data_IF_581220556217
#
_entry.id   IF_581220556217
#
_cell.length_a   1.000
_cell.length_b   1.000
_cell.length_c   1.000
_cell.angle_alpha   90.00
_cell.angle_beta   90.00
_cell.angle_gamma   90.00
#
_symmetry.space_group_name_H-M   'P 1'
#
loop_
_entity.id
_entity.type
_entity.pdbx_description
1 polymer ?
#
# COMPACT_ATOMS: atom_id res chain seq x y z
N UNK A 1 12.31 16.27 11.30
CA UNK A 1 10.83 16.63 11.25
C UNK A 1 10.26 15.45 11.03
N UNK A 2 9.57 14.71 11.37
CA UNK A 2 8.79 13.62 11.29
C UNK A 2 7.33 14.22 10.21
N UNK A 3 8.02 13.72 9.12
CA UNK A 3 7.24 14.51 7.80
C UNK A 3 5.92 14.09 7.49
N UNK A 4 5.02 14.66 7.93
CA UNK A 4 3.12 14.59 7.87
C UNK A 4 2.22 14.06 7.18
N UNK A 5 3.65 13.18 5.96
CA UNK A 5 2.63 12.22 5.15
C UNK A 5 2.55 10.77 5.55
N UNK A 6 3.20 10.39 6.58
CA UNK A 6 2.65 8.69 6.50
C UNK A 6 1.78 8.60 7.43
N UNK A 7 0.87 9.59 8.39
CA UNK A 7 -0.01 9.19 8.89
C UNK A 7 -1.50 9.93 8.48
N UNK A 8 -1.22 10.67 7.47
CA UNK A 8 -2.14 11.50 7.32
C UNK A 8 -3.69 10.76 6.14
N UNK A 9 -3.53 9.80 6.10
CA UNK A 9 -4.14 8.78 5.27
C UNK A 9 -4.98 7.99 6.63
N UNK A 10 -4.49 7.42 7.60
CA UNK A 10 -5.13 7.12 8.69
C UNK A 10 -6.12 8.34 9.51
N UNK A 11 -6.11 9.61 9.07
CA UNK A 11 -6.95 10.43 9.93
C UNK A 11 -8.48 10.24 8.99
N UNK A 12 -8.23 9.47 7.73
CA UNK A 12 -9.50 9.51 7.17
C UNK A 12 -10.37 8.49 7.42
N UNK A 13 -12.02 8.15 6.76
CA UNK A 13 -12.47 7.43 7.34
C UNK A 13 -12.02 5.70 6.08
N UNK A 14 -11.71 6.52 4.56
CA UNK A 14 -10.14 5.63 3.96
C UNK A 14 -8.93 4.85 4.69
N UNK A 15 -9.28 5.26 6.17
CA UNK A 15 -7.98 4.39 6.71
C UNK A 15 -7.86 2.98 7.02
N UNK A 16 -8.99 2.20 7.31
CA UNK A 16 -9.15 0.41 7.21
C UNK A 16 -8.59 0.34 5.74
N UNK A 17 -8.43 0.90 4.69
CA UNK A 17 -8.28 0.28 3.08
C UNK A 17 -6.60 0.08 3.59
N UNK A 18 -5.99 1.65 4.30
CA UNK A 18 -4.77 1.61 4.31
C UNK A 18 -4.06 0.56 4.97
N UNK A 19 -4.64 0.29 6.33
CA UNK A 19 -3.87 -0.81 7.17
C UNK A 19 -4.24 -2.27 6.92
N UNK A 20 -5.27 -2.50 6.09
CA UNK A 20 -5.45 -3.78 5.46
C UNK A 20 -4.60 -3.50 4.08
N UNK A 21 -4.54 -3.11 3.20
CA UNK A 21 -3.74 -3.21 2.32
C UNK A 21 -2.00 -3.16 2.73
N UNK A 22 -1.40 -2.76 3.80
CA UNK A 22 0.02 -2.53 4.53
C UNK A 22 -0.19 -3.92 4.96
N UNK A 23 -1.00 -4.38 5.95
CA UNK A 23 -0.98 -5.75 6.58
C UNK A 23 -0.69 -6.85 5.13
N UNK A 24 -1.23 -7.12 4.47
CA UNK A 24 -1.11 -7.61 3.16
C UNK A 24 0.11 -7.43 2.49
N UNK A 25 0.18 -6.40 2.29
CA UNK A 25 1.59 -5.93 1.37
C UNK A 25 2.78 -6.68 2.51
N UNK A 26 3.06 -6.46 4.01
CA UNK A 26 3.52 -6.91 4.73
C UNK A 26 3.99 -8.39 4.80
N UNK A 27 2.89 -8.97 4.76
CA UNK A 27 2.50 -10.44 4.61
C UNK A 27 3.28 -11.41 3.70
N UNK A 28 3.12 -10.44 2.14
CA UNK A 28 3.36 -10.81 0.35
C UNK A 28 4.69 -10.59 0.38
N UNK A 29 5.86 -9.73 1.40
CA UNK A 29 6.82 -8.73 1.44
C UNK A 29 7.61 -10.07 1.51
N UNK A 30 8.64 -10.62 0.61
CA UNK A 30 10.02 -11.16 1.24
C UNK A 30 10.44 -11.24 2.33
N UNK A 31 11.79 -11.62 2.72
CA UNK A 31 12.68 -11.79 4.07
C UNK A 31 13.44 -10.41 3.98
N UNK A 32 13.42 -9.92 2.65
CA UNK A 32 14.15 -7.95 2.49
C UNK A 32 12.97 -7.26 2.58
N UNK A 33 11.49 -7.72 2.37
CA UNK A 33 10.63 -6.57 2.80
C UNK A 33 10.10 -6.06 1.19
N UNK A 34 10.25 -6.80 0.07
CA UNK A 34 9.79 -6.39 -1.35
C UNK A 34 9.04 -7.21 -1.69
N UNK A 35 8.00 -6.41 -2.60
CA UNK A 35 6.86 -7.08 -2.55
C UNK A 35 7.00 -6.62 -4.52
N UNK A 36 6.79 -7.78 -5.46
CA UNK A 36 6.51 -7.92 -6.91
C UNK A 36 5.35 -6.85 -7.32
N UNK A 37 5.72 -6.02 -7.98
CA UNK A 37 4.76 -4.46 -8.66
C UNK A 37 3.36 -5.44 -8.88
N UNK A 38 3.34 -6.19 -9.01
CA UNK A 38 1.76 -6.96 -9.68
C UNK A 38 1.02 -7.54 -8.81
N UNK A 39 1.87 -8.00 -8.23
CA UNK A 39 1.21 -8.65 -7.04
C UNK A 39 0.55 -7.46 -5.67
N UNK A 40 1.65 -6.71 -5.35
CA UNK A 40 1.03 -5.49 -5.10
C UNK A 40 -0.15 -5.13 -5.62
N UNK A 41 -0.08 -4.55 -6.94
CA UNK A 41 -1.32 -4.42 -7.32
C UNK A 41 -2.24 -5.39 -7.09
N UNK A 42 -2.14 -6.88 -7.11
CA UNK A 42 -3.19 -7.20 -6.91
C UNK A 42 -3.86 -7.40 -5.70
N UNK A 43 -3.04 -7.57 -4.34
CA UNK A 43 -3.13 -7.17 -2.94
C UNK A 43 -4.30 -6.14 -2.90
N UNK A 44 -3.87 -5.32 -3.58
CA UNK A 44 -4.47 -3.42 -3.44
C UNK A 44 -5.76 -3.80 -3.52
N UNK A 45 -6.08 -4.45 -4.91
CA UNK A 45 -7.39 -4.91 -5.63
C UNK A 45 -8.20 -5.83 -4.46
N UNK A 46 -7.64 -6.82 -4.21
CA UNK A 46 -8.38 -7.65 -2.86
C UNK A 46 -8.84 -7.17 -2.08
N UNK A 47 -8.56 -5.87 -1.47
CA UNK A 47 -8.64 -5.22 -0.26
C UNK A 47 -9.37 -4.69 -0.64
N UNK A 48 -9.58 -3.87 -1.69
CA UNK A 48 -10.61 -2.43 -2.60
C UNK A 48 -11.96 -3.43 -2.64
N UNK A 49 -11.56 -4.83 -2.82
CA UNK A 49 -13.02 -5.82 -2.99
C UNK A 49 -13.62 -6.01 -1.67
N UNK A 50 -12.86 -6.04 -0.66
CA UNK A 50 -13.54 -6.27 0.40
C UNK A 50 -14.10 -5.16 1.54
N UNK A 51 -13.13 -3.90 0.85
CA UNK A 51 -14.60 -2.99 1.19
C UNK A 51 -15.30 -2.27 0.50
N UNK A 52 -16.10 -2.69 -0.44
CA UNK A 52 -16.97 -2.26 -0.89
C UNK A 52 -17.68 -1.07 -0.19
N UNK A 53 -17.97 -0.73 0.69
CA UNK A 53 -18.75 0.45 1.42
C UNK A 53 -17.33 1.78 1.18
N UNK A 54 -16.37 1.89 1.29
CA UNK A 54 -15.31 2.29 1.59
C UNK A 54 -14.85 3.24 0.34
N UNK A 55 -15.31 4.91 0.63
CA UNK A 55 -16.01 5.90 -0.44
C UNK A 55 -14.62 6.32 -0.47
N UNK A 56 -13.36 6.18 -1.36
CA UNK A 56 -11.80 6.53 -1.68
C UNK A 56 -12.35 7.90 -2.27
N UNK A 57 -11.40 8.59 -2.44
CA UNK A 57 -11.25 10.30 -2.39
C UNK A 57 -10.70 10.29 -3.66
N UNK A 58 -10.77 10.99 -4.76
CA UNK A 58 -10.45 11.12 -6.41
C UNK A 58 -9.38 11.53 -6.04
N UNK A 59 -8.11 11.43 -5.56
CA UNK A 59 -6.46 11.56 -4.91
C UNK A 59 -6.26 10.00 -5.02
N UNK A 60 -7.03 8.86 -4.76
CA UNK A 60 -6.99 7.87 -4.39
C UNK A 60 -7.65 6.54 -5.18
N UNK A 61 -8.06 7.22 -6.18
CA UNK A 61 -9.09 7.03 -7.52
C UNK A 61 -10.44 6.31 -7.00
N UNK A 62 -11.42 7.09 -6.26
CA UNK A 62 -12.60 7.47 -5.55
C UNK A 62 -13.14 7.90 -7.32
N UNK A 63 -12.06 8.54 -8.61
CA UNK A 63 -13.51 8.92 -9.88
C UNK A 63 -13.17 7.32 -10.47
N UNK A 64 -12.49 6.25 -9.92
CA UNK A 64 -12.56 5.42 -11.57
C UNK A 64 -13.70 4.79 -10.55
N UNK A 65 -14.79 3.69 -11.35
CA UNK A 65 -15.64 3.02 -11.37
C UNK A 65 -15.28 1.58 -11.52
N UNK A 66 -13.51 1.09 -11.96
CA UNK A 66 -12.84 -0.04 -12.20
C UNK A 66 -12.11 -0.53 -11.00
N UNK A 67 -12.09 -1.49 -10.44
CA UNK A 67 -11.50 -1.95 -9.43
C UNK A 67 -9.79 -1.81 -9.53
N UNK A 68 -9.53 -2.27 -10.84
CA UNK A 68 -8.51 -2.19 -11.57
C UNK A 68 -7.66 -0.86 -11.52
N UNK A 69 -8.08 -0.17 -12.06
CA UNK A 69 -7.98 1.59 -12.16
C UNK A 69 -7.78 2.21 -10.84
N UNK A 70 -8.98 1.57 -9.88
CA UNK A 70 -8.80 1.78 -8.40
C UNK A 70 -7.55 1.72 -7.59
N UNK A 71 -7.38 0.25 -7.52
CA UNK A 71 -5.75 -0.33 -7.24
C UNK A 71 -4.41 0.28 -7.62
N UNK A 72 -4.65 0.68 -9.04
CA UNK A 72 -3.26 1.28 -9.67
C UNK A 72 -3.45 2.69 -8.93
N UNK A 73 -4.06 3.58 -8.91
CA UNK A 73 -4.32 5.26 -8.52
C UNK A 73 -3.82 4.60 -6.80
N UNK A 74 -4.44 3.67 -6.11
CA UNK A 74 -3.97 3.54 -4.47
C UNK A 74 -2.46 3.30 -4.20
N UNK A 75 -2.47 2.72 -5.27
CA UNK A 75 -0.87 1.74 -5.44
C UNK A 75 -0.09 3.20 -5.45
N UNK A 76 0.16 4.17 -6.22
CA UNK A 76 0.59 5.41 -6.57
C UNK A 76 0.51 6.36 -5.60
N UNK A 77 -0.50 6.43 -4.43
CA UNK A 77 -1.04 7.10 -3.34
C UNK A 77 0.01 6.53 -2.38
N UNK A 78 -0.04 5.59 -2.16
CA UNK A 78 1.16 4.37 -1.28
C UNK A 78 2.23 4.97 -1.45
N UNK A 79 2.82 4.73 -2.81
CA UNK A 79 4.27 5.83 -3.45
C UNK A 79 4.58 7.02 -2.64
N UNK A 80 3.61 8.18 -2.83
CA UNK A 80 3.38 9.40 -2.86
C UNK A 80 3.86 9.54 -1.66
N UNK A 81 3.00 8.81 -0.45
CA UNK A 81 3.26 9.15 0.78
C UNK A 81 4.35 8.13 1.59
N UNK A 82 4.92 7.26 0.65
CA UNK A 82 6.82 6.69 1.22
C UNK A 82 5.95 5.68 1.58
N UNK A 83 4.67 5.07 1.85
CA UNK A 83 4.79 3.43 2.17
C UNK A 83 5.30 2.56 1.35
N UNK A 84 4.90 2.65 0.18
CA UNK A 84 5.96 2.55 -0.83
C UNK A 84 7.42 2.88 -1.40
N UNK A 85 8.13 2.52 -1.78
CA UNK A 85 9.40 2.83 -2.34
C UNK A 85 9.64 2.43 -3.68
N UNK A 86 9.78 3.02 -4.99
CA UNK A 86 10.30 1.98 -6.10
C UNK A 86 11.24 1.97 -6.09
N UNK A 87 11.41 0.75 -6.28
CA UNK A 87 13.38 0.49 -6.80
C UNK A 87 13.38 0.79 -8.11
N UNK A 88 14.27 1.60 -8.30
CA UNK A 88 15.41 1.83 -9.51
C UNK A 88 16.38 0.76 -9.75
N UNK A 89 16.10 -0.27 -9.99
CA UNK A 89 17.39 -1.83 -10.26
C UNK A 89 17.11 -2.05 -11.36
N UNK A 90 17.49 -1.25 -12.32
CA UNK A 90 17.94 -1.79 -13.81
C UNK A 90 18.01 -3.27 -13.88
N UNK A 91 16.79 -3.56 -14.32
CA UNK A 91 16.43 -5.19 -14.16
C UNK A 91 15.00 -5.72 -13.27
N UNK A 92 14.86 -5.00 -12.45
CA UNK A 92 13.99 -5.93 -11.31
C UNK A 92 12.46 -4.73 -11.03
N UNK A 93 11.41 -4.93 -11.53
CA UNK A 93 10.43 -4.25 -11.62
C UNK A 93 9.31 -4.12 -9.82
N UNK A 94 10.19 -4.07 -9.10
CA UNK A 94 10.11 -4.46 -7.88
C UNK A 94 9.35 -2.95 -6.71
N UNK A 95 8.70 -3.52 -5.56
CA UNK A 95 8.67 -2.23 -4.46
C UNK A 95 8.97 -2.39 -3.44
N UNK A 96 9.82 -1.64 -2.66
CA UNK A 96 9.74 -2.23 -1.24
C UNK A 96 9.33 -1.17 -0.09
N UNK A 97 9.28 -2.27 0.82
CA UNK A 97 8.21 -1.96 1.64
C UNK A 97 9.45 -0.14 2.77
N UNK A 98 8.94 0.67 3.43
CA UNK A 98 9.31 1.79 4.13
C UNK A 98 9.25 1.22 5.67
N UNK A 99 10.05 0.86 6.37
CA UNK A 99 10.81 0.95 7.85
C UNK A 99 10.06 2.00 8.69
N UNK A 100 8.60 1.32 9.03
CA UNK A 100 8.68 1.27 10.54
C UNK A 100 7.63 0.02 10.43
N UNK A 101 6.95 -0.73 10.04
CA UNK A 101 6.56 -1.79 10.26
C UNK A 101 7.00 -3.13 9.96
N UNK A 102 8.06 -3.36 9.57
CA UNK A 102 9.02 -4.83 9.23
C UNK A 102 9.45 -5.20 10.80
N UNK A 103 9.42 -4.17 11.60
CA UNK A 103 9.90 -4.00 13.31
C UNK A 103 9.37 -5.05 13.46
N UNK A 104 7.74 -5.22 13.46
CA UNK A 104 6.89 -6.43 14.48
C UNK A 104 6.90 -7.69 14.11
N UNK A 105 7.67 -8.62 13.31
CA UNK A 105 7.48 -9.55 12.93
C UNK A 105 9.00 -10.10 13.83
N UNK A 106 9.81 -9.38 14.54
CA UNK A 106 10.97 -9.90 15.27
C UNK A 106 10.95 -10.17 16.76
N UNK A 107 9.38 -9.95 17.63
CA UNK A 107 9.59 -10.55 18.97
C UNK A 107 8.07 -11.45 18.92
N UNK A 108 8.24 -12.80 18.62
CA UNK A 108 7.75 -14.16 19.03
C UNK A 108 8.18 -15.19 19.24
N UNK A 109 9.25 -14.64 20.61
CA UNK A 109 10.19 -15.98 21.31
C UNK A 109 9.84 -15.61 22.27
#
# INVERSE_FOLDING_TARGET
MFNGGFFRPLSRPTAAVYVDCAERLVEAADESGQVPHDEARLLIREVLAQHPGIQLDEDEGGQFRDLQQRAAQFFNKLLEVHWLEPRRCTGCCGVSLKQPWSARSRNSV
#
